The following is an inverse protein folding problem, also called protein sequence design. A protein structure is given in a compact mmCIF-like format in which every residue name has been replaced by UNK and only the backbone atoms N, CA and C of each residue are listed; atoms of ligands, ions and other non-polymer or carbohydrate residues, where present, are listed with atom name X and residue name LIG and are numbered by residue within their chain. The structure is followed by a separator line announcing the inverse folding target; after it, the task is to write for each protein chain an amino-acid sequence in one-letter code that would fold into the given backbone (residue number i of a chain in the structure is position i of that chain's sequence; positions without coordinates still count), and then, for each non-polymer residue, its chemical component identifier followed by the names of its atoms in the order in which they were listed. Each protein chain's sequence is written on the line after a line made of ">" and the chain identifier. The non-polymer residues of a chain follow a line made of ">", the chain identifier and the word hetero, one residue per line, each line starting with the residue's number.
data_IF_384813691618
#
_entry.id   IF_384813691618
#
_cell.length_a   1.000
_cell.length_b   1.000
_cell.length_c   1.000
_cell.angle_alpha   90.00
_cell.angle_beta   90.00
_cell.angle_gamma   90.00
#
_symmetry.space_group_name_H-M   'P 1'
#
loop_
_entity.id
_entity.type
_entity.pdbx_description
1 polymer ?
#
# COMPACT_ATOMS: atom_id res chain seq x y z
N UNK A 1 50.53 17.07 -17.69
CA UNK A 1 50.78 16.59 -16.38
C UNK A 1 51.38 17.88 -15.51
N UNK A 2 50.87 19.05 -15.72
CA UNK A 2 50.89 19.97 -14.33
C UNK A 2 49.83 20.38 -13.59
N UNK A 3 48.50 19.68 -14.00
CA UNK A 3 47.52 19.69 -12.31
C UNK A 3 48.68 19.09 -11.31
N UNK A 4 49.01 17.92 -11.58
CA UNK A 4 49.42 16.94 -10.58
C UNK A 4 50.53 17.90 -9.84
N UNK A 5 51.19 18.58 -10.21
CA UNK A 5 52.44 19.05 -9.64
C UNK A 5 51.85 20.02 -8.50
N UNK A 6 50.77 20.97 -9.19
CA UNK A 6 50.03 21.92 -8.42
C UNK A 6 49.05 21.19 -7.20
N UNK A 7 48.45 20.20 -7.77
CA UNK A 7 47.87 19.47 -6.05
C UNK A 7 48.67 18.94 -5.23
N UNK A 8 49.83 18.34 -5.27
CA UNK A 8 50.75 17.84 -4.46
C UNK A 8 51.40 18.93 -3.88
N UNK A 9 51.98 20.16 -4.27
CA UNK A 9 52.00 21.21 -3.36
C UNK A 9 51.19 21.70 -2.43
N UNK A 10 50.09 21.60 -2.63
CA UNK A 10 48.66 21.96 -1.66
C UNK A 10 48.66 21.46 -1.18
N UNK A 11 48.66 19.48 -0.85
CA UNK A 11 48.83 18.77 -0.08
C UNK A 11 49.97 18.31 0.78
N UNK A 12 51.05 19.09 0.06
CA UNK A 12 52.43 18.81 1.17
C UNK A 12 52.14 20.12 2.51
N UNK A 13 51.46 21.55 1.91
CA UNK A 13 51.23 22.39 2.89
C UNK A 13 49.84 22.13 3.19
N UNK A 14 49.30 21.13 3.02
CA UNK A 14 48.12 20.73 4.06
C UNK A 14 48.58 19.66 4.81
N UNK A 15 49.42 19.19 5.06
CA UNK A 15 50.31 18.46 5.82
C UNK A 15 51.14 18.34 6.95
N UNK A 16 51.82 19.62 6.24
CA UNK A 16 52.93 20.40 7.01
C UNK A 16 52.07 21.49 8.55
N UNK A 17 50.61 21.74 7.72
CA UNK A 17 49.62 22.59 8.57
C UNK A 17 48.67 21.71 9.73
N UNK A 18 48.57 20.38 9.15
CA UNK A 18 48.08 19.54 9.97
C UNK A 18 49.31 18.95 10.96
N UNK A 19 50.07 18.76 10.68
CA UNK A 19 51.25 18.13 11.66
C UNK A 19 51.38 18.90 12.62
N UNK A 20 51.77 20.20 12.36
CA UNK A 20 51.93 21.34 12.99
C UNK A 20 51.17 21.22 14.41
N UNK A 21 49.98 21.37 13.74
CA UNK A 21 48.69 20.88 15.12
C UNK A 21 48.69 20.18 16.34
N UNK A 22 48.30 20.38 17.93
CA UNK A 22 48.24 19.30 18.71
C UNK A 22 47.81 18.25 18.05
N UNK A 23 47.80 17.08 18.93
CA UNK A 23 47.53 15.67 17.99
C UNK A 23 46.27 15.54 19.20
N UNK A 24 44.76 16.01 19.79
CA UNK A 24 43.78 16.16 19.91
C UNK A 24 43.02 16.81 19.09
N UNK A 25 43.71 18.08 18.24
CA UNK A 25 42.94 18.79 17.42
C UNK A 25 43.06 17.88 16.04
N UNK A 26 44.03 17.01 16.07
CA UNK A 26 44.33 16.36 14.88
C UNK A 26 43.14 14.73 14.50
N UNK A 27 43.25 14.64 15.55
CA UNK A 27 41.87 13.64 15.95
C UNK A 27 40.80 13.86 15.90
N UNK A 28 40.12 15.15 16.02
CA UNK A 28 39.14 15.74 15.89
C UNK A 28 38.57 16.37 14.92
N UNK A 29 39.43 16.67 13.99
CA UNK A 29 39.68 17.32 12.99
C UNK A 29 39.57 15.80 11.54
N UNK A 30 40.06 14.24 11.96
CA UNK A 30 39.86 13.49 11.18
C UNK A 30 38.71 12.90 11.61
N UNK A 31 38.03 12.68 12.78
CA UNK A 31 36.53 11.85 13.48
C UNK A 31 35.62 12.85 12.55
N UNK A 32 35.64 14.43 12.67
CA UNK A 32 34.71 15.26 12.33
C UNK A 32 34.98 15.42 10.72
N UNK A 33 36.07 15.05 10.05
CA UNK A 33 36.00 14.63 8.15
C UNK A 33 35.35 13.57 7.99
N UNK A 34 35.44 12.58 8.93
CA UNK A 34 35.02 10.87 8.63
C UNK A 34 33.00 10.97 8.65
N UNK A 35 33.18 11.64 9.84
CA UNK A 35 31.56 12.43 10.31
C UNK A 35 30.98 12.98 9.21
N UNK A 36 31.64 13.88 8.90
CA UNK A 36 31.13 14.93 7.24
C UNK A 36 30.67 14.01 6.07
N UNK A 37 31.81 12.94 5.67
CA UNK A 37 31.73 12.32 4.71
C UNK A 37 30.56 11.10 4.85
N UNK A 38 30.15 10.37 6.39
CA UNK A 38 29.10 9.68 6.25
C UNK A 38 27.68 10.14 6.00
N UNK A 39 28.14 11.71 7.09
CA UNK A 39 26.54 12.48 6.77
C UNK A 39 25.72 12.63 5.10
N UNK A 40 27.22 13.18 4.21
CA UNK A 40 26.88 13.26 3.01
C UNK A 40 26.87 12.22 2.14
N UNK A 41 27.11 11.09 2.70
CA UNK A 41 26.76 9.66 1.81
C UNK A 41 24.92 9.30 2.39
N UNK A 42 24.96 9.60 3.62
CA UNK A 42 23.29 9.33 3.90
C UNK A 42 22.11 10.35 3.51
N UNK A 43 22.82 11.51 3.11
CA UNK A 43 21.99 12.43 2.84
C UNK A 43 21.91 12.37 0.83
N UNK A 44 22.73 11.90 0.28
CA UNK A 44 23.02 11.41 -1.21
C UNK A 44 22.14 10.45 -1.37
N UNK A 45 22.23 9.25 -0.05
CA UNK A 45 20.91 8.05 -0.23
C UNK A 45 19.60 8.48 -0.37
N UNK A 46 19.45 9.56 0.66
CA UNK A 46 17.81 9.98 1.02
C UNK A 46 17.36 11.06 -0.11
N UNK A 47 18.37 11.52 -0.96
CA UNK A 47 17.81 12.50 -1.95
C UNK A 47 17.62 11.31 -3.05
N UNK A 48 18.26 10.32 -3.20
CA UNK A 48 18.17 9.85 -4.72
C UNK A 48 16.95 8.32 -4.43
N UNK A 49 16.65 8.46 -2.83
CA UNK A 49 15.31 7.25 -2.81
C UNK A 49 14.26 8.37 -2.90
N UNK A 50 14.36 9.91 -2.43
CA UNK A 50 13.29 10.82 -2.41
C UNK A 50 12.85 10.91 -4.08
N UNK A 51 14.16 10.91 -4.88
CA UNK A 51 13.56 11.34 -6.13
C UNK A 51 12.83 10.39 -6.84
N UNK A 52 13.48 9.02 -6.40
CA UNK A 52 13.16 7.78 -6.92
C UNK A 52 11.38 7.60 -7.22
N UNK A 53 11.04 7.66 -5.52
CA UNK A 53 10.19 7.76 -4.83
C UNK A 53 8.80 9.04 -5.50
N UNK A 54 9.59 10.19 -5.79
CA UNK A 54 8.54 11.32 -6.49
C UNK A 54 8.82 10.91 -7.84
N UNK A 55 9.38 10.25 -8.73
CA UNK A 55 9.09 10.13 -10.00
C UNK A 55 7.95 8.72 -9.99
N UNK A 56 7.92 7.94 -9.13
CA UNK A 56 6.88 6.74 -9.07
C UNK A 56 5.67 7.28 -8.85
N UNK A 57 5.59 8.53 -7.84
CA UNK A 57 4.51 8.83 -7.58
C UNK A 57 3.67 9.63 -8.83
N UNK A 58 4.53 10.49 -9.59
CA UNK A 58 4.38 11.44 -10.88
C UNK A 58 3.96 10.52 -11.80
N UNK A 59 4.37 8.99 -12.15
CA UNK A 59 4.35 8.12 -13.03
C UNK A 59 2.75 7.62 -12.74
N UNK A 60 2.22 7.34 -11.64
CA UNK A 60 1.17 7.26 -10.86
C UNK A 60 0.35 7.61 -11.02
N UNK A 61 0.13 9.05 -10.75
CA UNK A 61 -0.45 10.11 -10.55
C UNK A 61 -1.08 10.16 -12.40
N UNK A 62 -0.02 10.49 -12.75
CA UNK A 62 -0.28 10.62 -14.39
C UNK A 62 -1.12 9.26 -15.09
N UNK A 63 -0.64 8.00 -14.99
CA UNK A 63 -1.14 7.00 -15.13
C UNK A 63 -2.67 6.69 -14.50
N UNK A 64 -3.17 7.21 -13.33
CA UNK A 64 -4.66 7.38 -13.25
C UNK A 64 -5.22 8.82 -13.55
N UNK A 65 -4.57 9.60 -14.31
CA UNK A 65 -5.44 10.72 -14.62
C UNK A 65 -5.47 10.47 -16.48
N UNK A 66 -4.83 9.61 -16.51
CA UNK A 66 -4.82 9.56 -18.20
C UNK A 66 -5.86 8.28 -18.70
N UNK A 67 -6.12 7.58 -17.58
CA UNK A 67 -6.73 6.24 -17.39
C UNK A 67 -8.51 7.07 -16.90
N UNK A 68 -8.52 8.23 -16.49
CA UNK A 68 -9.76 8.91 -15.74
C UNK A 68 -10.31 9.99 -17.26
N UNK A 69 -9.54 10.41 -18.19
CA UNK A 69 -9.44 11.35 -19.01
C UNK A 69 -9.90 10.09 -20.30
N UNK A 70 -9.73 8.82 -20.75
CA UNK A 70 -9.84 8.10 -21.66
C UNK A 70 -10.83 6.91 -21.19
N UNK A 71 -11.53 6.84 -20.25
CA UNK A 71 -12.59 6.75 -19.33
C UNK A 71 -13.77 7.50 -19.64
N UNK A 72 -13.83 8.73 -19.68
CA UNK A 72 -14.27 10.10 -19.86
C UNK A 72 -14.86 10.20 -21.05
N UNK A 73 -13.78 10.38 -22.19
CA UNK A 73 -14.04 10.23 -23.94
C UNK A 73 -14.42 8.75 -23.56
N UNK A 74 -14.01 7.91 -23.73
CA UNK A 74 -14.60 6.74 -23.89
C UNK A 74 -16.32 6.48 -24.18
N UNK A 75 -16.71 7.32 -23.17
CA UNK A 75 -18.50 7.27 -22.11
C UNK A 75 -19.03 8.07 -23.41
N UNK A 76 -18.36 9.47 -23.86
CA UNK A 76 -19.08 10.03 -24.75
C UNK A 76 -19.16 9.76 -25.97
N UNK A 77 -18.19 9.08 -26.06
CA UNK A 77 -18.10 8.29 -27.54
C UNK A 77 -19.44 7.69 -27.47
N UNK A 78 -19.76 6.30 -26.28
CA UNK A 78 -20.46 5.29 -26.60
C UNK A 78 -22.19 6.12 -26.64
N UNK A 79 -21.94 7.32 -25.89
CA UNK A 79 -23.24 7.87 -25.69
C UNK A 79 -23.61 8.63 -27.33
N UNK A 80 -22.55 9.00 -27.86
CA UNK A 80 -22.64 9.94 -29.51
C UNK A 80 -22.73 8.55 -30.49
N UNK A 81 -22.23 7.61 -30.02
CA UNK A 81 -22.70 6.26 -31.05
C UNK A 81 -23.59 5.86 -30.83
N UNK A 82 -24.55 5.80 -29.96
CA UNK A 82 -26.12 4.83 -29.98
C UNK A 82 -26.93 5.68 -29.96
N UNK A 83 -26.95 7.39 -29.82
CA UNK A 83 -27.79 8.45 -30.68
C UNK A 83 -27.70 8.48 -31.64
N UNK A 84 -26.46 8.20 -33.02
CA UNK A 84 -26.11 8.36 -34.11
C UNK A 84 -26.77 7.30 -34.67
N UNK A 85 -27.15 6.10 -34.12
CA UNK A 85 -26.95 4.66 -34.61
C UNK A 85 -28.14 4.24 -34.29
N UNK A 86 -29.31 4.91 -33.84
CA UNK A 86 -30.45 4.81 -33.61
C UNK A 86 -31.26 3.16 -33.20
N UNK A 87 -30.46 2.68 -32.78
CA UNK A 87 -30.25 1.35 -31.83
C UNK A 87 -30.28 1.35 -30.58
N UNK A 88 -31.28 0.86 -29.73
CA UNK A 88 -31.19 0.73 -28.30
C UNK A 88 -30.21 0.70 -27.59
N UNK A 89 -29.30 1.47 -26.70
CA UNK A 89 -28.69 1.08 -26.21
C UNK A 89 -29.12 -0.71 -25.39
N UNK A 90 -27.84 -1.46 -26.27
CA UNK A 90 -27.74 -2.97 -25.09
C UNK A 90 -27.96 -2.49 -23.62
N UNK A 91 -28.94 -2.81 -23.36
CA UNK A 91 -28.89 -2.97 -21.69
C UNK A 91 -27.99 -3.71 -21.64
N UNK A 92 -27.39 -3.34 -21.15
CA UNK A 92 -25.49 -4.55 -20.07
C UNK A 92 -26.62 -4.51 -19.08
N UNK A 93 -26.58 -5.77 -18.60
CA UNK A 93 -27.31 -6.19 -17.10
C UNK A 93 -26.49 -5.53 -16.55
N UNK A 94 -26.86 -4.67 -15.31
CA UNK A 94 -26.87 -4.65 -14.14
C UNK A 94 -26.09 -5.57 -13.08
N UNK A 95 -24.79 -6.63 -13.67
CA UNK A 95 -23.93 -7.29 -13.16
C UNK A 95 -22.72 -6.65 -12.59
N UNK A 96 -23.06 -5.13 -12.79
CA UNK A 96 -21.82 -4.60 -11.42
C UNK A 96 -22.99 -3.62 -10.60
N UNK A 97 -23.84 -4.14 -9.67
CA UNK A 97 -24.45 -3.66 -8.54
C UNK A 97 -23.81 -2.85 -7.65
N UNK A 98 -22.36 -1.79 -8.46
CA UNK A 98 -21.72 -1.08 -7.54
C UNK A 98 -22.64 0.43 -7.28
N UNK A 99 -23.27 0.18 -6.51
CA UNK A 99 -23.45 1.90 -5.89
C UNK A 99 -22.86 2.87 -5.06
N UNK A 100 -22.24 3.87 -5.67
CA UNK A 100 -21.98 4.88 -4.95
C UNK A 100 -21.86 4.69 -3.34
N UNK A 101 -20.64 5.23 -2.94
CA UNK A 101 -19.65 5.98 -3.13
C UNK A 101 -18.35 6.30 -1.92
N UNK A 102 -17.40 5.98 -1.59
CA UNK A 102 -16.44 7.18 -0.90
C UNK A 102 -15.72 5.89 -0.32
N UNK A 103 -14.02 7.09 -0.70
CA UNK A 103 -12.94 6.73 -1.33
C UNK A 103 -11.97 5.56 -1.69
N UNK A 104 -11.70 4.75 -2.58
CA UNK A 104 -10.68 3.57 -2.91
C UNK A 104 -9.63 3.95 -2.87
N UNK A 105 -8.74 4.08 -1.52
CA UNK A 105 -6.74 4.40 -1.60
C UNK A 105 -6.38 3.25 -3.11
N UNK A 106 -5.52 4.19 -3.46
CA UNK A 106 -4.38 3.31 -4.82
C UNK A 106 -3.17 2.51 -4.23
N UNK A 107 -4.14 0.98 -4.12
CA UNK A 107 -2.99 0.35 -4.24
C UNK A 107 -1.64 0.71 -5.05
N UNK A 108 -0.52 0.89 -4.23
CA UNK A 108 0.95 1.19 -4.51
C UNK A 108 1.69 -0.46 -4.61
N UNK A 109 1.98 -0.62 -6.05
CA UNK A 109 2.72 -1.91 -6.25
C UNK A 109 4.02 -1.23 -5.51
N UNK A 110 4.73 -2.19 -4.51
CA UNK A 110 6.13 -1.98 -4.26
C UNK A 110 6.43 -3.30 -4.07
N UNK A 111 7.30 -3.43 -4.82
CA UNK A 111 8.32 -5.22 -4.97
C UNK A 111 8.37 -5.64 -3.16
N UNK A 112 8.34 -6.92 -3.13
CA UNK A 112 9.06 -8.04 -2.66
C UNK A 112 9.85 -7.33 -1.66
N UNK A 113 8.92 -7.05 -0.37
CA UNK A 113 9.65 -7.22 0.94
C UNK A 113 8.81 -8.57 1.84
N UNK A 114 9.83 -9.08 2.42
CA UNK A 114 9.83 -10.81 2.88
C UNK A 114 8.35 -11.04 3.83
N UNK A 115 7.80 -12.30 3.50
CA UNK A 115 7.50 -12.88 3.79
C UNK A 115 7.05 -12.58 5.32
N UNK A 116 5.67 -11.65 5.32
CA UNK A 116 4.67 -11.98 6.72
C UNK A 116 3.34 -12.37 6.12
N UNK A 117 3.10 -14.08 6.35
CA UNK A 117 2.08 -14.14 6.20
C UNK A 117 0.88 -13.21 6.48
N UNK A 118 -0.37 -13.15 5.49
CA UNK A 118 -1.53 -12.22 6.10
C UNK A 118 -2.42 -13.35 6.88
N UNK A 119 -2.50 -13.21 8.43
CA UNK A 119 -3.24 -13.33 9.36
C UNK A 119 -4.64 -13.55 8.65
N UNK A 120 -5.27 -14.91 8.24
CA UNK A 120 -6.79 -14.95 8.26
C UNK A 120 -7.39 -14.45 9.10
N UNK A 121 -8.07 -14.00 8.71
CA UNK A 121 -9.56 -13.13 9.29
C UNK A 121 -9.69 -14.68 9.67
N UNK A 122 -9.71 -14.84 11.14
CA UNK A 122 -10.37 -16.50 11.47
C UNK A 122 -12.04 -16.35 11.33
N UNK A 123 -12.40 -17.22 10.38
CA UNK A 123 -13.64 -17.34 10.52
C UNK A 123 -13.95 -18.21 11.51
N UNK A 124 -14.71 -17.68 12.88
CA UNK A 124 -14.64 -18.59 13.82
C UNK A 124 -15.65 -19.84 13.78
N UNK A 125 -15.51 -21.20 13.31
CA UNK A 125 -16.91 -22.14 13.51
C UNK A 125 -17.53 -22.41 14.58
N UNK A 126 -18.65 -22.40 14.59
CA UNK A 126 -20.12 -22.00 15.54
C UNK A 126 -20.86 -22.73 15.57
N UNK A 127 -21.15 -23.74 16.73
CA UNK A 127 -22.11 -24.31 16.88
C UNK A 127 -23.80 -23.62 15.92
N UNK A 128 -24.59 -24.25 15.34
CA UNK A 128 -25.60 -23.89 15.24
C UNK A 128 -26.38 -23.16 16.05
N UNK A 129 -26.17 -24.15 17.06
CA UNK A 129 -27.10 -23.49 18.41
C UNK A 129 -26.25 -22.39 19.37
N UNK A 130 -25.84 -21.30 18.16
CA UNK A 130 -25.48 -19.87 19.33
C UNK A 130 -26.16 -19.01 19.09
N UNK A 131 -26.62 -18.57 20.40
CA UNK A 131 -27.70 -17.13 20.10
C UNK A 131 -27.11 -16.27 20.31
N UNK A 132 -25.53 -15.82 20.64
CA UNK A 132 -25.37 -14.73 20.88
C UNK A 132 -23.98 -14.40 20.17
N UNK A 133 -23.45 -13.69 19.17
CA UNK A 133 -21.92 -13.08 18.99
C UNK A 133 -20.37 -13.30 19.94
N UNK A 134 -20.02 -13.91 19.44
CA UNK A 134 -18.80 -14.13 20.64
C UNK A 134 -17.99 -13.03 20.84
N UNK A 135 -17.83 -12.21 19.81
CA UNK A 135 -17.34 -10.96 19.40
C UNK A 135 -17.89 -9.59 20.27
N UNK A 136 -19.09 -9.25 20.37
CA UNK A 136 -19.81 -8.41 20.68
C UNK A 136 -20.36 -8.57 21.88
N UNK A 137 -21.18 -9.64 21.87
CA UNK A 137 -21.81 -10.36 23.10
C UNK A 137 -23.19 -10.07 22.50
N UNK A 138 -23.61 -9.62 21.53
CA UNK A 138 -25.01 -9.48 20.83
C UNK A 138 -25.91 -10.71 20.86
N UNK A 139 -27.32 -10.71 20.59
CA UNK A 139 -27.86 -11.88 20.36
C UNK A 139 -27.97 -11.77 18.84
N UNK A 140 -28.01 -12.85 18.44
CA UNK A 140 -27.81 -13.03 16.85
C UNK A 140 -29.89 -12.49 16.27
N UNK A 141 -29.67 -11.97 15.50
CA UNK A 141 -31.08 -11.41 15.09
C UNK A 141 -31.60 -12.91 14.00
N UNK A 142 -32.89 -12.71 13.81
CA UNK A 142 -33.34 -14.26 13.81
C UNK A 142 -32.94 -14.23 12.14
N UNK A 143 -32.48 -12.75 11.16
CA UNK A 143 -32.46 -12.77 9.93
C UNK A 143 -30.99 -13.57 9.62
N UNK A 144 -30.08 -13.46 10.50
CA UNK A 144 -28.60 -13.99 11.11
C UNK A 144 -28.83 -15.67 11.36
N UNK A 145 -29.28 -15.80 12.07
CA UNK A 145 -29.85 -17.16 11.90
C UNK A 145 -30.48 -17.95 10.95
N UNK A 146 -30.87 -17.42 10.49
CA UNK A 146 -32.04 -18.28 8.64
C UNK A 146 -30.48 -17.94 7.83
N UNK A 147 -30.04 -17.12 7.76
CA UNK A 147 -28.64 -17.37 6.90
C UNK A 147 -27.83 -18.47 7.59
N UNK A 148 -27.50 -18.68 8.40
CA UNK A 148 -26.67 -19.59 9.27
C UNK A 148 -27.00 -20.73 8.98
N UNK A 149 -28.54 -21.25 8.80
CA UNK A 149 -29.07 -22.66 8.63
C UNK A 149 -29.43 -22.40 6.47
N UNK A 150 -29.68 -21.58 6.38
CA UNK A 150 -29.54 -21.74 4.73
C UNK A 150 -28.26 -21.42 4.25
N UNK A 151 -27.50 -20.53 4.55
CA UNK A 151 -26.18 -20.91 3.47
C UNK A 151 -25.45 -20.80 4.49
N UNK A 152 -24.86 -21.73 5.98
CA UNK A 152 -23.80 -22.08 6.46
C UNK A 152 -23.13 -20.48 6.58
N UNK A 153 -23.43 -19.61 6.39
CA UNK A 153 -22.29 -18.51 6.81
C UNK A 153 -23.31 -17.42 7.16
N UNK A 154 -23.21 -16.41 8.05
CA UNK A 154 -23.75 -15.26 8.82
C UNK A 154 -22.66 -14.49 9.13
N UNK A 155 -22.96 -12.71 8.68
CA UNK A 155 -22.17 -11.67 9.22
C UNK A 155 -23.14 -10.93 10.57
N UNK A 156 -21.88 -11.12 11.43
CA UNK A 156 -22.92 -10.14 12.79
C UNK A 156 -23.30 -8.55 12.23
N UNK A 157 -24.82 -8.27 12.14
CA UNK A 157 -25.04 -6.98 11.56
C UNK A 157 -24.76 -5.60 12.86
N UNK A 158 -24.13 -6.38 13.95
CA UNK A 158 -23.46 -5.36 15.16
C UNK A 158 -21.82 -4.84 14.83
N UNK A 159 -21.09 -6.23 14.75
CA UNK A 159 -19.61 -5.95 14.60
C UNK A 159 -18.97 -6.42 13.14
N UNK A 160 -19.90 -7.32 12.36
CA UNK A 160 -19.18 -7.11 11.03
C UNK A 160 -18.25 -8.74 11.30
N UNK A 161 -18.38 -9.51 12.20
CA UNK A 161 -17.63 -10.86 12.50
C UNK A 161 -18.37 -11.62 11.58
N UNK A 162 -17.95 -12.94 11.16
CA UNK A 162 -18.37 -13.81 10.19
C UNK A 162 -17.92 -14.72 10.63
N UNK A 163 -19.44 -15.60 10.45
CA UNK A 163 -19.64 -17.16 11.62
C UNK A 163 -19.68 -18.22 10.08
N UNK A 164 -19.21 -19.31 10.33
CA UNK A 164 -19.33 -20.14 9.66
C UNK A 164 -20.45 -21.71 10.61
N UNK A 165 -21.55 -21.76 10.10
CA UNK A 165 -22.10 -23.44 10.89
C UNK A 165 -21.15 -24.30 10.51
N UNK A 166 -20.91 -25.29 10.82
CA UNK A 166 -20.77 -26.76 10.85
C UNK A 166 -22.13 -27.22 10.62
N UNK A 167 -22.55 -27.85 9.61
CA UNK A 167 -23.21 -28.77 9.57
C UNK A 167 -23.44 -29.97 10.71
N UNK A 168 -23.99 -30.09 11.81
CA UNK A 168 -23.83 -31.43 12.79
C UNK A 168 -24.60 -32.04 12.24
N UNK A 169 -24.27 -33.38 11.40
CA UNK A 169 -24.86 -34.08 11.19
C UNK A 169 -25.33 -35.19 12.51
N UNK A 170 -26.59 -34.80 12.88
CA UNK A 170 -27.58 -35.36 14.13
C UNK A 170 -27.85 -37.06 13.45
N UNK A 171 -26.24 -37.76 13.97
CA UNK A 171 -27.02 -39.29 14.15
C UNK A 171 -28.35 -39.50 15.00
N UNK A 172 -29.15 -39.63 14.33
CA UNK A 172 -30.61 -40.39 14.93
C UNK A 172 -29.91 -41.62 15.11
N UNK A 173 -30.23 -42.11 16.56
CA UNK A 173 -30.29 -43.31 17.14
C UNK A 173 -31.26 -43.73 16.88
#
# INVERSE_FOLDING_TARGET
>A
MANWEHALGYWQEFIEWFLGMPIYAQVLLIVGAVAVIVLAVILVYFVLKGVAYLIYYILKGTYLLLKAIFLGIYKLFEELYYTISGKPKPIKEFSDKKCYEQPEAPQQSYEEQEIIVPSQKEIQIIQPDAVFCSECGTQYTERMLEQLRGNGIAYCVYCGKGYKSTEVEVEQY
#
